data_IF_460399064897
#
_entry.id   IF_460399064897
#
_cell.length_a   1.000
_cell.length_b   1.000
_cell.length_c   1.000
_cell.angle_alpha   90.00
_cell.angle_beta   90.00
_cell.angle_gamma   90.00
#
_symmetry.space_group_name_H-M   'P 1'
#
loop_
_entity.id
_entity.type
_entity.pdbx_description
1 polymer ?
#
# COMPACT_ATOMS: atom_id res chain seq x y z
N UNK A 1 9.98 -2.89 28.71
CA UNK A 1 8.71 -2.57 29.45
C UNK A 1 9.19 -1.34 30.65
N UNK A 2 8.53 -0.29 29.37
CA UNK A 2 9.14 1.09 30.71
C UNK A 2 8.01 2.07 29.35
N UNK A 3 6.68 2.28 29.75
CA UNK A 3 5.82 3.61 29.63
C UNK A 3 4.72 4.02 30.49
N UNK A 4 4.12 3.26 30.94
CA UNK A 4 3.32 3.30 31.13
C UNK A 4 2.10 2.70 32.75
N UNK A 5 3.12 3.22 33.77
CA UNK A 5 2.57 2.82 35.05
C UNK A 5 1.51 3.14 35.50
N UNK A 6 0.41 3.84 34.62
CA UNK A 6 -0.92 4.44 35.11
C UNK A 6 -1.91 2.91 35.15
N UNK A 7 -2.11 3.31 37.13
CA UNK A 7 -3.24 1.91 37.19
C UNK A 7 -4.23 2.24 36.44
N UNK A 8 -5.32 0.85 35.62
CA UNK A 8 -6.44 1.23 34.96
C UNK A 8 -5.74 0.94 33.25
N UNK A 9 -4.74 1.42 32.81
CA UNK A 9 -4.72 1.09 31.43
C UNK A 9 -3.81 -0.23 31.16
N UNK A 10 -4.39 -1.21 30.52
CA UNK A 10 -3.15 -2.47 29.96
C UNK A 10 -1.96 -2.14 29.24
N UNK A 11 -1.19 -1.70 29.71
CA UNK A 11 -0.28 -0.83 29.32
C UNK A 11 0.90 -2.18 28.47
N UNK A 12 0.99 -3.08 29.33
CA UNK A 12 1.45 -4.27 28.30
C UNK A 12 1.16 -4.76 26.96
N UNK A 13 -0.51 -5.20 27.02
CA UNK A 13 -1.30 -5.57 25.75
C UNK A 13 -0.88 -4.27 24.96
N UNK A 14 -1.29 -2.96 24.99
CA UNK A 14 -0.69 -2.09 24.36
C UNK A 14 0.74 -2.10 23.63
N UNK A 15 1.58 -2.01 24.81
CA UNK A 15 3.63 -2.22 23.62
C UNK A 15 3.51 -3.63 22.95
N UNK A 16 2.50 -4.31 23.24
CA UNK A 16 2.93 -5.68 22.18
C UNK A 16 2.27 -5.24 21.32
N UNK A 17 1.28 -4.60 21.17
CA UNK A 17 0.59 -4.49 19.38
C UNK A 17 1.05 -2.71 19.02
N UNK A 18 1.61 -2.35 19.52
CA UNK A 18 1.81 -1.19 18.99
C UNK A 18 2.85 -1.09 17.68
N UNK A 19 3.23 -1.95 17.68
CA UNK A 19 4.83 -2.46 16.40
C UNK A 19 3.77 -2.70 15.32
N UNK A 20 2.69 -3.56 15.33
CA UNK A 20 2.55 -4.05 14.26
C UNK A 20 1.29 -2.57 14.14
N UNK A 21 0.80 -1.29 14.60
CA UNK A 21 -0.07 -0.79 13.88
C UNK A 21 1.18 0.26 13.44
N UNK A 22 2.35 0.43 14.00
CA UNK A 22 3.26 1.60 13.08
C UNK A 22 3.56 1.25 11.89
N UNK A 23 4.02 -0.83 11.54
CA UNK A 23 4.43 -0.96 9.97
C UNK A 23 2.91 -1.05 9.60
N UNK A 24 1.85 -1.80 9.38
CA UNK A 24 0.51 -1.67 8.75
C UNK A 24 0.39 -0.08 8.26
N UNK A 25 0.23 0.64 9.57
CA UNK A 25 -0.61 1.62 9.45
C UNK A 25 0.33 2.76 8.97
N UNK A 26 1.65 3.07 9.22
CA UNK A 26 2.65 3.95 8.73
C UNK A 26 3.45 3.61 7.67
N UNK A 27 4.59 2.78 7.63
CA UNK A 27 5.28 1.97 6.77
C UNK A 27 4.90 1.81 5.34
N UNK A 28 3.64 0.69 5.83
CA UNK A 28 3.08 0.15 4.14
C UNK A 28 2.03 1.09 3.41
N UNK A 29 1.72 2.27 4.32
CA UNK A 29 1.42 3.05 3.62
C UNK A 29 2.12 3.89 2.54
N UNK A 30 3.24 4.38 2.96
CA UNK A 30 4.37 5.44 2.50
C UNK A 30 4.72 4.30 1.21
N UNK A 31 5.28 2.95 1.36
CA UNK A 31 5.25 2.13 0.23
C UNK A 31 4.24 2.19 -0.92
N UNK A 32 3.03 1.85 -0.58
CA UNK A 32 1.97 2.05 -1.73
C UNK A 32 1.79 3.77 -2.35
N UNK A 33 2.44 4.80 -2.23
CA UNK A 33 2.79 5.57 -2.64
C UNK A 33 4.27 5.59 -3.49
N UNK A 34 5.28 5.05 -3.06
CA UNK A 34 6.75 5.11 -3.47
C UNK A 34 6.92 3.66 -4.58
N UNK A 35 6.38 2.47 -4.32
CA UNK A 35 6.75 1.86 -5.37
C UNK A 35 5.91 2.04 -6.51
N UNK A 36 4.77 2.27 -6.67
CA UNK A 36 3.97 2.72 -8.29
C UNK A 36 4.77 3.95 -9.18
N UNK A 37 5.54 4.83 -8.00
CA UNK A 37 5.23 5.99 -8.72
C UNK A 37 7.08 6.02 -9.10
N UNK A 38 7.80 4.72 -8.86
CA UNK A 38 8.89 4.66 -8.92
C UNK A 38 8.73 3.84 -10.10
N UNK A 39 8.01 2.75 -10.24
CA UNK A 39 7.98 1.84 -11.53
C UNK A 39 7.34 2.78 -12.93
N UNK A 40 6.50 3.48 -12.33
CA UNK A 40 5.72 4.65 -13.82
C UNK A 40 7.14 5.74 -14.22
N UNK A 41 8.15 6.10 -13.02
CA UNK A 41 8.95 6.99 -13.50
C UNK A 41 10.32 6.35 -14.44
N UNK A 42 10.80 5.21 -13.77
CA UNK A 42 11.69 4.55 -14.16
C UNK A 42 11.62 3.81 -15.32
N UNK A 43 10.79 2.94 -15.47
CA UNK A 43 10.20 2.03 -16.57
C UNK A 43 9.43 2.58 -17.92
N UNK A 44 8.89 3.38 -17.34
CA UNK A 44 8.05 3.86 -18.38
C UNK A 44 8.31 5.11 -19.08
N UNK A 45 9.75 6.21 -18.22
CA UNK A 45 10.40 7.43 -18.31
C UNK A 45 9.18 8.47 -18.58
N UNK A 46 8.05 7.77 -17.54
CA UNK A 46 7.14 8.82 -17.69
C UNK A 46 6.93 10.30 -17.21
N UNK A 47 7.02 11.80 -17.42
CA UNK A 47 7.06 12.29 -17.40
C UNK A 47 6.06 13.37 -16.24
N UNK A 48 4.76 12.10 -15.92
CA UNK A 48 3.83 12.85 -15.30
C UNK A 48 3.31 11.78 -14.56
N UNK A 49 4.18 10.83 -13.97
CA UNK A 49 3.80 9.68 -13.18
C UNK A 49 3.56 10.13 -11.79
N UNK A 50 1.91 10.13 -11.64
CA UNK A 50 1.26 11.08 -10.78
C UNK A 50 1.74 9.51 -9.62
N UNK A 51 1.73 10.53 -8.44
CA UNK A 51 2.18 10.33 -6.81
C UNK A 51 0.59 9.30 -6.39
N UNK A 52 0.62 7.68 -5.75
CA UNK A 52 -0.75 7.49 -5.05
C UNK A 52 -1.28 6.56 -5.84
N UNK A 53 -0.44 5.73 -7.47
CA UNK A 53 -1.44 4.62 -7.48
C UNK A 53 -3.36 4.76 -7.78
N UNK A 54 -3.57 3.45 -7.22
CA UNK A 54 -4.81 3.47 -7.74
C UNK A 54 -5.79 3.58 -6.31
N UNK A 55 -6.73 4.78 -6.56
CA UNK A 55 -7.81 4.97 -5.38
C UNK A 55 -8.03 3.80 -4.31
N UNK A 56 -8.34 2.27 -4.88
CA UNK A 56 -9.04 1.15 -4.00
C UNK A 56 -7.93 1.07 -3.45
N UNK A 57 -6.23 0.83 -3.93
CA UNK A 57 -5.66 0.13 -3.15
C UNK A 57 -5.58 1.34 -1.77
N UNK A 58 -5.71 2.95 -2.03
CA UNK A 58 -5.52 3.45 -1.31
C UNK A 58 -6.33 3.46 -0.20
N UNK A 59 -7.51 3.61 -0.91
CA UNK A 59 -9.13 3.39 0.33
C UNK A 59 -8.99 2.28 1.01
N UNK A 60 -8.60 1.58 0.70
CA UNK A 60 -8.28 -0.21 0.98
C UNK A 60 -7.48 -0.34 2.21
N UNK A 61 -6.05 0.13 2.16
CA UNK A 61 -4.52 0.09 3.07
C UNK A 61 -5.32 1.22 4.11
N UNK A 62 -5.60 2.34 3.96
CA UNK A 62 -6.57 2.87 5.24
C UNK A 62 -7.39 2.96 5.76
N UNK A 63 -8.66 2.38 5.22
CA UNK A 63 -9.19 1.39 6.36
C UNK A 63 -8.66 0.63 6.77
N UNK A 64 -8.16 -0.35 6.52
CA UNK A 64 -7.27 -1.62 7.10
C UNK A 64 -6.95 -1.14 8.17
N UNK A 65 -5.88 -0.25 7.49
CA UNK A 65 -4.76 0.50 8.66
C UNK A 65 -5.83 0.97 10.03
N UNK A 66 -6.39 1.82 9.63
CA UNK A 66 -7.26 2.51 10.43
C UNK A 66 -8.14 1.36 11.65
N UNK A 67 -8.72 -0.02 10.86
CA UNK A 67 -9.38 -1.09 11.91
C UNK A 67 -8.22 -1.54 12.67
N UNK A 68 -6.85 -1.59 12.37
CA UNK A 68 -5.50 -2.12 13.29
C UNK A 68 -5.08 -1.32 14.39
N UNK A 69 -5.20 0.39 13.94
CA UNK A 69 -5.09 0.93 15.01
C UNK A 69 -6.50 1.27 16.02
N UNK A 70 -7.70 1.19 15.60
CA UNK A 70 -8.65 0.77 16.62
C UNK A 70 -8.89 -0.20 17.93
N UNK A 71 -8.70 -1.39 16.52
CA UNK A 71 -7.84 -2.80 17.49
C UNK A 71 -7.37 -2.54 18.81
N UNK A 72 -5.74 -1.93 18.62
CA UNK A 72 -5.16 -0.98 19.96
C UNK A 72 -6.05 -1.22 21.41
N UNK A 73 -7.36 -0.06 21.31
CA UNK A 73 -8.11 0.19 22.41
C UNK A 73 -9.63 -0.73 22.43
N UNK A 74 -9.74 -1.69 22.00
CA UNK A 74 -11.22 -2.31 21.43
C UNK A 74 -10.55 -3.85 21.57
N UNK A 75 -10.22 -4.17 22.63
CA UNK A 75 -9.38 -5.71 23.14
C UNK A 75 -10.56 -6.94 22.91
N UNK A 76 -11.45 -6.77 23.56
CA UNK A 76 -12.30 -8.13 23.07
C UNK A 76 -12.95 -8.21 21.68
N UNK A 77 -12.66 -7.08 20.88
CA UNK A 77 -12.46 -6.80 19.01
C UNK A 77 -11.78 -6.76 18.36
N UNK A 78 -10.26 -7.04 18.93
CA UNK A 78 -8.98 -7.06 18.87
C UNK A 78 -9.02 -8.19 17.17
N UNK A 79 -9.35 -9.61 17.79
CA UNK A 79 -9.55 -10.67 16.84
C UNK A 79 -10.06 -9.91 15.28
N UNK A 80 -11.28 -9.94 15.40
CA UNK A 80 -12.64 -9.32 14.20
C UNK A 80 -11.93 -7.88 13.43
N UNK A 81 -11.16 -7.38 14.62
CA UNK A 81 -10.51 -6.15 13.24
C UNK A 81 -9.43 -6.20 13.12
N UNK A 82 -8.94 -6.63 13.61
CA UNK A 82 -7.37 -7.42 12.33
C UNK A 82 -7.54 -8.49 11.34
N UNK A 83 -8.80 -9.58 11.70
CA UNK A 83 -9.18 -9.64 10.14
C UNK A 83 -9.67 -8.96 9.17
N UNK A 84 -10.47 -8.27 9.30
CA UNK A 84 -10.97 -7.48 8.57
C UNK A 84 -9.90 -6.63 7.71
N UNK A 85 -9.09 -6.09 9.03
CA UNK A 85 -7.98 -5.19 8.74
C UNK A 85 -7.10 -5.83 7.85
N UNK A 86 -6.84 -7.30 7.97
CA UNK A 86 -5.91 -8.04 6.73
C UNK A 86 -6.77 -7.91 5.73
N UNK A 87 -8.02 -8.02 5.72
CA UNK A 87 -8.66 -8.55 4.11
C UNK A 87 -8.77 -7.32 3.49
N UNK A 88 -9.12 -5.78 3.78
CA UNK A 88 -8.90 -4.37 3.31
C UNK A 88 -6.93 -4.37 3.18
N UNK A 89 -6.25 -4.77 3.50
CA UNK A 89 -4.72 -5.42 3.01
C UNK A 89 -4.49 -5.92 2.31
N UNK A 90 -4.85 -6.96 2.06
CA UNK A 90 -5.05 -7.93 1.11
C UNK A 90 -5.59 -7.15 -0.35
N UNK A 91 -6.78 -7.05 -0.43
CA UNK A 91 -7.07 -6.46 -1.45
C UNK A 91 -6.79 -5.05 -2.27
N UNK A 92 -5.68 -4.08 -1.07
CA UNK A 92 -5.25 -3.34 -1.60
C UNK A 92 -4.02 -3.73 -2.78
N UNK A 93 -3.48 -4.63 -1.81
CA UNK A 93 -2.05 -5.14 -2.11
C UNK A 93 -2.51 -5.82 -3.70
N UNK A 94 -3.28 -6.59 -3.89
CA UNK A 94 -4.00 -7.37 -4.89
C UNK A 94 -4.23 -5.89 -6.01
N UNK A 95 -4.58 -4.65 -5.78
CA UNK A 95 -5.22 -4.20 -6.65
C UNK A 95 -4.00 -3.01 -7.26
N UNK A 96 -2.86 -3.10 -6.35
CA UNK A 96 -1.53 -2.50 -6.63
C UNK A 96 -0.85 -2.98 -7.03
N UNK A 97 -0.76 -4.25 -7.01
CA UNK A 97 0.13 -4.98 -7.69
C UNK A 97 -0.40 -4.79 -9.14
N UNK A 98 -2.09 -5.17 -9.26
CA UNK A 98 -1.99 -5.44 -10.80
C UNK A 98 -2.30 -4.35 -11.58
N UNK A 99 -2.37 -2.79 -10.61
CA UNK A 99 -1.66 -1.91 -11.59
C UNK A 99 -0.73 -1.84 -11.96
N UNK A 100 0.61 -2.08 -10.86
CA UNK A 100 2.06 -2.14 -11.29
C UNK A 100 2.23 -3.15 -12.51
N UNK A 101 1.63 -4.39 -12.24
CA UNK A 101 1.62 -5.04 -13.71
C UNK A 101 1.75 -4.43 -14.90
N UNK A 102 0.01 -3.88 -15.09
CA UNK A 102 -0.22 -3.32 -16.25
C UNK A 102 0.34 -2.43 -17.01
N UNK A 103 1.03 -1.43 -16.44
CA UNK A 103 2.00 -0.28 -16.51
C UNK A 103 3.42 -0.96 -16.64
N UNK A 104 3.68 -2.46 -16.57
CA UNK A 104 5.29 -2.95 -16.91
C UNK A 104 4.91 -3.75 -18.12
N UNK A 105 3.40 -4.38 -18.44
CA UNK A 105 3.19 -5.25 -19.58
C UNK A 105 3.09 -4.02 -20.60
N UNK A 106 2.34 -2.92 -20.28
CA UNK A 106 2.34 -2.03 -21.21
C UNK A 106 3.94 -1.43 -22.32
N UNK A 107 4.58 -1.38 -20.56
CA UNK A 107 5.98 -0.85 -21.18
C UNK A 107 7.00 -1.85 -21.90
N UNK A 108 6.68 -3.12 -21.74
CA UNK A 108 7.39 -4.14 -22.75
C UNK A 108 6.64 -4.09 -23.62
N UNK A 109 5.86 -4.02 -24.14
CA UNK A 109 4.90 -4.01 -25.55
C UNK A 109 5.41 -2.93 -26.42
N UNK A 110 5.75 -1.29 -25.71
CA UNK A 110 5.98 -0.60 -26.45
C UNK A 110 7.34 -0.70 -27.15
N UNK A 111 8.41 -1.01 -26.19
CA UNK A 111 9.92 -1.56 -26.71
C UNK A 111 9.70 -2.97 -27.51
N UNK A 112 8.81 -3.62 -27.93
CA UNK A 112 8.02 -4.41 -28.45
C UNK A 112 7.50 -4.41 -30.13
N UNK A 113 7.33 -3.51 -30.26
CA UNK A 113 7.10 -2.41 -31.60
C UNK A 113 7.82 -1.76 -32.01
N UNK A 114 9.33 -2.00 -32.57
CA UNK A 114 10.04 -0.87 -33.04
C UNK A 114 9.01 -0.57 -34.31
N UNK A 115 8.65 0.80 -34.21
CA UNK A 115 8.05 1.99 -35.50
C UNK A 115 9.18 1.67 -36.73
N UNK A 116 8.65 0.46 -37.69
CA UNK A 116 8.59 0.52 -39.18
C UNK A 116 7.99 1.52 -39.65
N UNK A 117 8.14 2.47 -39.21
CA UNK A 117 7.80 3.92 -40.19
C UNK A 117 9.04 4.23 -40.94
N UNK A 118 9.19 3.09 -42.18
CA UNK A 118 9.83 3.68 -43.23
C UNK A 118 9.35 5.24 -43.97
N UNK A 119 10.54 6.21 -44.25
CA UNK A 119 9.72 7.41 -44.19
C UNK A 119 9.40 7.47 -45.52
N UNK A 120 7.95 8.02 -46.26
CA UNK A 120 7.57 7.58 -47.51
C UNK A 120 8.27 9.11 -47.49
N UNK A 121 9.44 8.70 -48.62
CA UNK A 121 9.91 10.16 -49.42
C UNK A 121 9.20 10.36 -50.75
N UNK A 122 8.12 11.30 -50.48
CA UNK A 122 7.53 11.52 -51.76
C UNK A 122 8.52 13.57 -52.26
#
# INVERSE_FOLDING_TARGET
LIILGVPGIPGVDIEATAPQALIYGWMLQFLYAVVPYFAARWLLHDGEASLGGNWLSLVAVNLGSALIWVSIFLIDLRNPLHATGYVFLGVSLLAAAWQTGAITRTALHRIETPTTQVPSIS
#
